data_IF_028996777762
#
_entry.id   IF_028996777762
#
_cell.length_a   1.000
_cell.length_b   1.000
_cell.length_c   1.000
_cell.angle_alpha   90.00
_cell.angle_beta   90.00
_cell.angle_gamma   90.00
#
_symmetry.space_group_name_H-M   'P 1'
#
loop_
_entity.id
_entity.type
_entity.pdbx_description
1 polymer ?
#
# COMPACT_ATOMS: atom_id res chain seq x y z
N UNK A 1 4.69 2.35 -12.51
CA UNK A 1 3.94 1.46 -13.03
C UNK A 1 3.87 0.38 -12.19
N UNK A 2 2.43 0.16 -12.05
CA UNK A 2 1.77 -1.17 -11.49
C UNK A 2 2.59 -2.40 -11.76
N UNK A 3 3.19 -3.57 -10.94
CA UNK A 3 3.84 -5.33 -11.65
C UNK A 3 2.84 -5.91 -10.87
N UNK A 4 2.18 -6.93 -11.51
CA UNK A 4 1.98 -7.98 -10.79
C UNK A 4 2.63 -8.97 -11.13
N UNK A 5 2.85 -9.78 -10.10
CA UNK A 5 3.36 -10.97 -9.84
C UNK A 5 2.39 -12.16 -9.52
N UNK A 6 2.83 -13.44 -10.17
CA UNK A 6 2.02 -14.80 -9.75
C UNK A 6 2.93 -15.62 -8.53
N UNK A 7 1.98 -15.87 -7.70
CA UNK A 7 2.23 -16.67 -6.83
C UNK A 7 1.48 -18.15 -6.00
N UNK A 8 1.39 -18.81 -7.43
CA UNK A 8 0.73 -19.93 -7.58
C UNK A 8 -0.84 -19.05 -8.36
N UNK A 9 -2.10 -19.74 -7.56
CA UNK A 9 -3.25 -18.68 -7.79
C UNK A 9 -3.20 -17.21 -7.45
N UNK A 10 -2.77 -16.88 -6.35
CA UNK A 10 -2.23 -15.58 -5.98
C UNK A 10 -1.85 -14.94 -6.96
N UNK A 11 -1.78 -13.13 -7.15
CA UNK A 11 -1.25 -12.71 -7.89
C UNK A 11 -1.00 -10.96 -6.33
N UNK A 12 0.38 -10.72 -6.80
CA UNK A 12 0.61 -9.79 -5.90
C UNK A 12 1.11 -8.34 -7.06
N UNK A 13 0.27 -7.38 -6.09
CA UNK A 13 0.80 -6.20 -7.23
C UNK A 13 1.45 -5.16 -6.29
N UNK A 14 2.02 -4.40 -6.95
CA UNK A 14 2.80 -3.13 -6.59
C UNK A 14 2.28 -2.13 -6.66
N UNK A 15 1.48 -1.42 -6.01
CA UNK A 15 0.54 -0.38 -5.90
C UNK A 15 1.56 0.92 -5.42
N UNK A 16 1.80 2.03 -6.45
CA UNK A 16 2.58 2.58 -5.92
C UNK A 16 1.64 4.32 -5.84
N UNK A 17 1.21 5.18 -4.65
CA UNK A 17 0.61 6.11 -4.54
C UNK A 17 1.31 7.00 -4.08
N UNK A 18 0.86 8.71 -4.48
CA UNK A 18 1.34 9.83 -3.87
C UNK A 18 1.09 10.13 -2.53
N UNK A 19 1.87 10.42 -1.84
CA UNK A 19 2.02 11.48 -0.66
C UNK A 19 0.71 11.97 -0.08
N UNK A 20 -0.09 12.77 -1.01
CA UNK A 20 -1.01 13.59 -0.81
C UNK A 20 -1.92 12.47 -1.19
N UNK A 21 -2.19 11.34 -1.59
CA UNK A 21 -2.63 10.29 -1.73
C UNK A 21 -3.25 9.35 -0.49
N UNK A 22 -2.13 9.18 -0.47
CA UNK A 22 -2.18 8.55 1.24
C UNK A 22 -2.50 9.40 2.68
N UNK A 23 -2.40 10.67 2.49
CA UNK A 23 -2.79 11.49 3.59
C UNK A 23 -4.17 11.48 3.60
N UNK A 24 -4.70 11.68 2.16
CA UNK A 24 -6.22 11.92 1.94
C UNK A 24 -7.02 10.82 1.70
N UNK A 25 -6.42 9.73 1.61
CA UNK A 25 -7.24 8.45 1.18
C UNK A 25 -7.47 8.62 -0.58
N UNK A 26 -7.92 7.44 -1.04
CA UNK A 26 -8.01 7.79 -3.00
C UNK A 26 -8.98 6.51 -2.98
N UNK A 27 -9.16 6.20 -4.09
CA UNK A 27 -9.58 4.92 -5.15
C UNK A 27 -8.71 4.67 -6.01
N UNK A 28 -8.36 3.62 -6.18
CA UNK A 28 -7.81 2.93 -8.02
C UNK A 28 -8.61 1.90 -8.31
N UNK A 29 -8.86 2.06 -9.60
CA UNK A 29 -9.27 0.93 -10.51
C UNK A 29 -8.06 0.25 -11.18
N UNK A 30 -7.97 -1.47 -10.88
CA UNK A 30 -7.14 -1.74 -11.57
C UNK A 30 -7.49 -2.71 -12.77
N UNK A 31 -6.84 -2.94 -13.82
CA UNK A 31 -7.67 -4.40 -14.50
C UNK A 31 -6.90 -5.66 -14.38
N UNK A 32 -7.38 -6.40 -13.86
CA UNK A 32 -6.92 -8.09 -13.65
C UNK A 32 -7.40 -8.71 -14.78
N UNK A 33 -7.42 -10.29 -14.53
CA UNK A 33 -7.37 -11.26 -15.59
C UNK A 33 -9.17 -11.21 -15.39
N UNK A 34 -9.41 -11.32 -13.95
CA UNK A 34 -10.63 -10.95 -13.80
C UNK A 34 -12.03 -10.08 -13.92
N UNK A 35 -11.21 -9.08 -14.57
CA UNK A 35 -11.74 -7.75 -14.40
C UNK A 35 -11.29 -6.69 -14.17
N UNK A 36 -12.21 -5.41 -13.69
CA UNK A 36 -11.71 -4.58 -12.87
C UNK A 36 -11.92 -4.47 -11.60
N UNK A 37 -11.31 -4.01 -10.68
CA UNK A 37 -11.38 -4.02 -9.62
C UNK A 37 -11.31 -2.83 -8.66
N UNK A 38 -12.14 -1.95 -7.82
CA UNK A 38 -11.73 -0.67 -7.37
C UNK A 38 -11.32 -1.30 -5.79
N UNK A 39 -9.65 -0.48 -5.64
CA UNK A 39 -9.14 -0.59 -4.52
C UNK A 39 -9.36 0.73 -3.88
N UNK A 40 -10.20 0.57 -2.54
CA UNK A 40 -10.22 2.16 -1.97
C UNK A 40 -9.02 2.17 -0.68
N UNK A 41 -8.60 3.27 -0.86
CA UNK A 41 -7.21 3.13 0.21
C UNK A 41 -7.69 4.65 1.00
N UNK A 42 -7.81 4.11 2.91
CA UNK A 42 -8.09 5.18 3.29
C UNK A 42 -7.33 6.30 4.04
N UNK A 43 -7.83 7.12 4.22
CA UNK A 43 -6.96 8.40 4.86
C UNK A 43 -5.69 7.72 5.50
N UNK A 44 -4.50 8.39 5.46
CA UNK A 44 -3.47 7.94 6.57
C UNK A 44 -2.68 6.55 6.36
N UNK A 45 -3.15 6.12 5.14
CA UNK A 45 -2.48 4.73 4.76
C UNK A 45 -1.19 4.68 4.82
N UNK A 46 -0.46 3.88 5.64
CA UNK A 46 1.14 3.84 5.36
C UNK A 46 1.64 3.09 4.56
N UNK A 47 3.15 3.10 4.16
CA UNK A 47 3.64 2.06 3.18
C UNK A 47 4.01 1.10 3.70
N UNK A 48 3.84 0.22 2.80
CA UNK A 48 3.95 -1.18 3.12
C UNK A 48 3.05 -1.91 3.80
N UNK A 49 1.66 -1.17 3.61
CA UNK A 49 0.17 -1.87 4.28
C UNK A 49 -0.19 -3.00 3.13
N UNK A 50 -0.07 -3.90 3.28
CA UNK A 50 -1.00 -4.88 2.71
C UNK A 50 -2.16 -5.27 2.36
N UNK A 51 -3.06 -5.00 1.43
CA UNK A 51 -4.61 -5.07 1.10
C UNK A 51 -4.66 -6.87 0.30
N UNK A 52 -6.16 -7.50 1.35
CA UNK A 52 -6.45 -9.01 0.22
C UNK A 52 -7.27 -8.48 -0.09
N UNK A 53 -7.37 -8.66 -1.12
CA UNK A 53 -8.76 -8.99 -2.14
C UNK A 53 -8.85 -10.62 -2.46
N UNK A 54 -10.14 -11.12 -1.71
CA UNK A 54 -10.19 -12.42 -2.22
C UNK A 54 -10.86 -12.70 -3.41
N UNK A 55 -10.59 -13.97 -3.89
CA UNK A 55 -10.70 -13.91 -5.35
C UNK A 55 -10.98 -13.10 -6.39
N UNK A 56 -10.04 -12.05 -6.26
CA UNK A 56 -9.48 -11.26 -7.34
C UNK A 56 -8.14 -12.47 -7.71
N UNK A 57 -7.61 -13.23 -7.49
CA UNK A 57 -6.30 -13.59 -7.82
C UNK A 57 -6.99 -14.43 -9.38
N UNK A 58 -6.57 -15.35 -9.39
CA UNK A 58 -6.21 -16.27 -10.99
C UNK A 58 -7.37 -17.62 -10.83
N UNK A 59 -7.97 -18.06 -11.76
CA UNK A 59 -8.48 -19.02 -11.23
C UNK A 59 -7.61 -20.18 -11.27
N UNK A 60 -8.15 -21.03 -10.19
CA UNK A 60 -7.80 -22.58 -10.10
C UNK A 60 -7.98 -23.21 -11.72
N UNK A 61 -6.42 -23.87 -11.77
CA UNK A 61 -7.00 -24.64 -13.38
C UNK A 61 -8.12 -26.02 -12.40
N UNK A 62 -7.66 -26.61 -11.87
CA UNK A 62 -8.11 -27.69 -11.52
C UNK A 62 -10.21 -27.03 -11.30
N UNK A 63 -10.42 -25.69 -11.33
CA UNK A 63 -11.84 -25.60 -11.53
C UNK A 63 -12.35 -25.16 -10.11
N UNK A 64 -11.56 -25.14 -9.24
CA UNK A 64 -11.99 -25.03 -7.53
C UNK A 64 -11.63 -23.70 -7.16
N UNK A 65 -12.54 -22.94 -6.93
CA UNK A 65 -12.16 -21.27 -6.23
C UNK A 65 -11.36 -20.53 -7.41
N UNK A 66 -10.95 -19.30 -6.68
CA UNK A 66 -10.13 -18.43 -7.56
C UNK A 66 -8.53 -18.32 -6.42
N UNK A 67 -8.00 -17.93 -6.53
CA UNK A 67 -6.63 -16.86 -6.07
C UNK A 67 -6.84 -15.81 -5.34
N UNK A 68 -6.18 -14.80 -4.55
CA UNK A 68 -6.33 -13.78 -4.30
C UNK A 68 -5.58 -12.46 -4.70
N UNK A 69 -6.00 -11.48 -5.10
CA UNK A 69 -5.18 -10.22 -5.28
C UNK A 69 -4.71 -9.82 -4.00
N UNK A 70 -3.19 -9.51 -3.95
CA UNK A 70 -2.08 -9.26 -2.82
C UNK A 70 -2.10 -7.67 -3.06
N UNK A 71 -2.50 -6.61 -2.70
CA UNK A 71 -1.76 -5.48 -3.00
C UNK A 71 -0.65 -4.49 -2.26
N UNK A 72 0.69 -4.75 -2.45
CA UNK A 72 1.65 -3.96 -1.60
C UNK A 72 1.30 -2.71 -2.00
N UNK A 73 1.12 -1.95 -0.76
CA UNK A 73 1.05 -0.44 -1.07
C UNK A 73 1.97 0.49 -0.73
N UNK A 74 2.66 1.34 -1.76
CA UNK A 74 4.41 1.62 -1.77
C UNK A 74 3.76 3.47 -1.72
N UNK A 75 3.79 4.25 -0.92
CA UNK A 75 4.00 5.78 -0.76
C UNK A 75 5.16 6.14 -1.51
N UNK A 76 4.88 6.81 -2.32
CA UNK A 76 6.35 7.76 -3.02
C UNK A 76 6.54 9.18 -2.53
N UNK A 77 7.28 9.28 -2.23
CA UNK A 77 8.23 10.37 -1.35
C UNK A 77 8.72 11.42 -2.37
N UNK A 78 8.29 13.09 -2.58
CA UNK A 78 9.09 13.38 -3.84
C UNK A 78 9.75 13.70 -3.68
N UNK A 79 11.03 13.40 -4.54
CA UNK A 79 12.65 13.72 -4.93
C UNK A 79 12.74 15.46 -5.15
N UNK A 80 11.58 16.21 -5.79
CA UNK A 80 11.98 17.72 -5.89
C UNK A 80 10.80 18.33 -5.20
N UNK A 81 10.48 19.84 -4.77
CA UNK A 81 9.80 19.94 -4.39
C UNK A 81 10.29 21.60 -4.75
N UNK A 82 9.08 22.62 -4.97
CA UNK A 82 9.10 23.61 -4.93
C UNK A 82 9.60 24.37 -3.93
N UNK A 83 9.81 25.81 -3.82
CA UNK A 83 10.28 26.70 -2.52
C UNK A 83 8.92 26.64 -1.91
N UNK A 84 7.73 26.69 -2.48
CA UNK A 84 6.65 26.79 -1.10
C UNK A 84 6.30 25.71 -0.65
N UNK A 85 6.73 24.27 -1.16
CA UNK A 85 6.11 23.12 -1.18
C UNK A 85 7.73 23.00 0.12
N UNK A 86 8.37 23.41 -0.15
CA UNK A 86 10.14 22.89 1.31
C UNK A 86 9.22 23.83 2.12
N UNK A 87 8.84 25.11 2.27
CA UNK A 87 8.24 25.95 3.23
C UNK A 87 7.37 25.29 4.31
N UNK A 88 6.42 24.67 3.58
CA UNK A 88 4.85 24.45 4.12
C UNK A 88 5.69 22.65 4.57
N UNK A 89 6.28 21.91 4.31
CA UNK A 89 7.01 20.70 5.16
C UNK A 89 7.81 21.41 6.20
N UNK A 90 8.73 21.94 6.03
CA UNK A 90 9.65 22.78 7.15
C UNK A 90 8.56 23.53 8.34
N UNK A 91 7.41 23.44 8.09
CA UNK A 91 6.26 24.02 8.89
C UNK A 91 5.71 22.74 9.75
N UNK A 92 5.76 22.00 9.07
CA UNK A 92 5.15 20.47 9.12
C UNK A 92 5.98 19.74 10.16
N UNK A 93 7.12 19.60 10.20
CA UNK A 93 8.49 19.17 10.68
C UNK A 93 8.35 18.97 12.25
N UNK A 94 7.55 20.35 13.12
CA UNK A 94 7.20 20.50 14.16
C UNK A 94 5.89 19.98 14.77
N UNK A 95 4.96 19.65 13.56
CA UNK A 95 3.42 19.39 13.90
C UNK A 95 3.33 18.26 14.68
N UNK A 96 2.43 17.88 15.49
CA UNK A 96 2.21 16.89 16.09
C UNK A 96 1.25 15.73 15.31
N UNK A 97 0.88 16.16 14.21
CA UNK A 97 0.32 15.50 13.45
C UNK A 97 1.26 14.48 12.46
N UNK A 98 2.13 15.11 12.50
CA UNK A 98 3.40 14.31 11.31
C UNK A 98 4.04 13.94 12.11
N UNK A 99 4.29 14.09 13.36
CA UNK A 99 5.43 13.11 13.93
C UNK A 99 4.90 11.57 13.81
N UNK A 100 6.14 10.74 13.70
CA UNK A 100 5.56 8.97 13.71
C UNK A 100 4.87 8.72 15.36
N UNK A 101 4.10 8.18 14.84
CA UNK A 101 3.08 7.81 16.17
C UNK A 101 3.00 5.60 15.93
N UNK A 102 3.69 5.46 15.40
CA UNK A 102 3.84 3.95 15.32
C UNK A 102 2.64 2.93 16.56
N UNK A 103 1.93 2.33 16.10
CA UNK A 103 1.66 1.25 16.58
C UNK A 103 1.88 -0.49 16.08
N UNK A 104 1.89 -1.24 16.78
CA UNK A 104 2.16 -2.83 16.53
C UNK A 104 2.28 -3.47 15.46
N UNK A 105 0.71 -2.89 14.32
CA UNK A 105 0.59 -3.11 13.23
C UNK A 105 1.29 -2.08 12.13
N UNK A 106 1.91 -0.69 12.18
CA UNK A 106 2.78 -0.01 11.64
C UNK A 106 4.45 -0.55 11.53
N UNK A 107 4.53 -1.36 12.79
CA UNK A 107 6.03 -1.82 12.50
C UNK A 107 6.73 -2.61 11.57
N UNK A 108 8.39 -2.23 11.23
CA UNK A 108 8.52 -2.99 9.97
C UNK A 108 8.91 -4.74 10.40
N UNK A 109 8.43 -5.12 9.31
CA UNK A 109 8.72 -6.58 9.55
C UNK A 109 10.15 -6.77 10.24
N UNK A 110 11.57 -6.83 10.04
CA UNK A 110 12.53 -6.31 11.16
C UNK A 110 11.82 -6.72 12.52
N UNK A 111 11.88 -5.51 12.96
CA UNK A 111 10.76 -5.23 14.30
C UNK A 111 9.90 -6.18 14.74
N UNK A 112 8.71 -6.60 13.63
CA UNK A 112 7.75 -7.63 13.95
C UNK A 112 8.76 -8.73 14.51
N UNK A 113 9.99 -9.64 13.31
CA UNK A 113 10.59 -10.09 14.03
C UNK A 113 11.66 -10.30 15.19
N UNK A 114 11.75 -9.61 15.16
CA UNK A 114 12.60 -9.10 16.67
C UNK A 114 11.86 -9.14 17.68
N UNK A 115 10.38 -8.90 17.71
CA UNK A 115 9.23 -9.20 18.62
C UNK A 115 9.26 -10.51 19.31
N UNK A 116 9.26 -11.18 17.97
CA UNK A 116 8.77 -12.54 18.31
C UNK A 116 9.97 -13.43 18.43
N UNK A 117 11.17 -12.90 19.21
CA UNK A 117 12.53 -14.03 19.61
C UNK A 117 12.76 -13.13 21.26
N UNK A 118 12.32 -11.63 21.84
CA UNK A 118 12.52 -11.37 22.78
C UNK A 118 11.50 -11.60 24.00
#
# INVERSE_FOLDING_TARGET
>A
HETLKREGENLHLDLYISMPEAVLGTSKEIETATGKVRIKLEEGIQSGKILRLKGKGLPNINGYGTGDLIVHVNVWTPKTLTKEQKNFFQKMLDDDNFSPNPDKSDKSFFEKVKDMFS
#
